data_IF_316075072048
#
_entry.id   IF_316075072048
#
_cell.length_a   1.000
_cell.length_b   1.000
_cell.length_c   1.000
_cell.angle_alpha   90.00
_cell.angle_beta   90.00
_cell.angle_gamma   90.00
#
_symmetry.space_group_name_H-M   'P 1'
#
loop_
_entity.id
_entity.type
_entity.pdbx_description
1 polymer ?
#
# COMPACT_ATOMS: atom_id res chain seq x y z
N UNK A 1 8.36 20.73 21.68
CA UNK A 1 8.23 20.45 19.95
C UNK A 1 9.13 19.50 19.31
N UNK A 2 8.15 18.46 19.19
CA UNK A 2 8.73 17.73 18.32
C UNK A 2 8.80 17.65 16.90
N UNK A 3 9.62 18.27 16.11
CA UNK A 3 9.97 18.57 14.80
C UNK A 3 9.57 17.69 13.64
N UNK A 4 8.66 17.95 12.51
CA UNK A 4 7.97 17.84 11.78
C UNK A 4 8.86 16.97 10.67
N UNK A 5 10.22 17.55 10.92
CA UNK A 5 11.21 16.85 10.03
C UNK A 5 12.18 15.85 10.25
N UNK A 6 11.95 14.82 11.22
CA UNK A 6 12.64 13.64 11.92
C UNK A 6 11.68 12.26 11.43
N UNK A 7 11.29 12.53 10.65
CA UNK A 7 10.23 11.33 10.69
C UNK A 7 10.78 9.93 9.72
N UNK A 8 10.80 9.43 10.24
CA UNK A 8 12.44 8.16 10.26
C UNK A 8 12.90 7.45 8.92
N UNK A 9 13.33 7.88 8.54
CA UNK A 9 13.63 7.20 7.29
C UNK A 9 14.29 5.79 7.54
N UNK A 10 13.89 5.45 8.69
CA UNK A 10 13.86 4.03 8.98
C UNK A 10 12.33 3.26 9.30
N UNK A 11 11.39 4.02 9.17
CA UNK A 11 9.84 3.57 8.47
C UNK A 11 10.05 3.43 7.20
N UNK A 12 10.60 4.03 6.63
CA UNK A 12 10.47 4.33 4.85
C UNK A 12 10.64 3.27 4.23
N UNK A 13 11.52 2.17 4.67
CA UNK A 13 12.24 1.08 3.80
C UNK A 13 11.15 -0.15 4.55
N UNK A 14 10.25 -0.11 5.44
CA UNK A 14 9.17 -1.11 5.91
C UNK A 14 7.87 -0.54 5.12
N UNK A 15 7.57 0.38 4.65
CA UNK A 15 5.98 0.71 4.15
C UNK A 15 6.10 1.17 2.65
N UNK A 16 4.59 0.72 2.19
CA UNK A 16 4.43 1.24 0.88
C UNK A 16 3.87 2.45 0.68
N UNK A 17 3.75 3.61 0.45
CA UNK A 17 3.14 4.60 -0.21
C UNK A 17 1.62 4.54 -0.84
N UNK A 18 0.72 4.88 -0.61
CA UNK A 18 -0.87 4.80 -1.64
C UNK A 18 -0.67 6.07 -2.02
N UNK A 19 -0.91 6.21 -3.54
CA UNK A 19 -0.84 7.38 -4.15
C UNK A 19 -2.48 7.69 -4.37
N UNK A 20 -3.13 8.07 -3.19
CA UNK A 20 -4.79 9.01 -3.45
C UNK A 20 -4.87 10.02 -2.13
N UNK A 21 -5.46 10.79 -2.35
CA UNK A 21 -6.04 11.19 -1.02
C UNK A 21 -7.43 10.72 -0.35
N UNK A 22 -7.14 10.73 0.93
CA UNK A 22 -8.30 9.82 1.78
C UNK A 22 -7.84 8.57 2.34
N UNK A 23 -6.95 8.28 1.94
CA UNK A 23 -6.54 6.88 1.83
C UNK A 23 -5.34 6.63 3.59
N UNK A 24 -5.15 5.41 4.18
CA UNK A 24 -3.58 5.25 4.79
C UNK A 24 -2.44 5.38 3.89
N UNK A 25 -1.57 6.92 4.42
CA UNK A 25 -0.70 7.31 3.33
C UNK A 25 0.49 6.11 3.26
N UNK A 26 0.39 4.81 3.92
CA UNK A 26 1.12 4.31 4.23
C UNK A 26 0.96 2.57 4.55
N UNK A 27 0.98 1.93 3.86
CA UNK A 27 0.79 0.72 4.51
C UNK A 27 1.70 -0.55 4.82
N UNK A 28 2.29 -1.03 5.91
CA UNK A 28 3.22 -1.66 5.99
C UNK A 28 3.42 -2.75 4.93
N UNK A 29 4.94 -2.82 4.10
CA UNK A 29 5.32 -3.82 3.42
C UNK A 29 4.77 -5.26 3.51
N UNK A 30 4.94 -5.93 4.98
CA UNK A 30 4.74 -7.16 5.25
C UNK A 30 2.96 -7.88 5.18
N UNK A 31 2.52 -6.75 5.39
CA UNK A 31 0.90 -6.82 4.44
C UNK A 31 0.86 -7.10 3.26
N UNK A 32 1.97 -6.90 2.51
CA UNK A 32 1.56 -7.00 0.85
C UNK A 32 2.61 -8.24 0.29
N UNK A 33 1.61 -8.69 -0.59
CA UNK A 33 2.60 -10.37 -1.44
C UNK A 33 3.24 -9.67 -2.38
N UNK A 34 4.63 -10.34 -2.20
CA UNK A 34 5.65 -10.09 -3.27
C UNK A 34 5.51 -10.81 -4.27
N UNK A 35 4.84 -11.79 -4.09
CA UNK A 35 4.12 -12.59 -5.59
C UNK A 35 3.41 -12.15 -6.09
N UNK A 36 2.36 -11.39 -5.46
CA UNK A 36 1.25 -11.10 -6.25
C UNK A 36 1.70 -9.48 -7.21
N UNK A 37 2.80 -9.09 -5.94
CA UNK A 37 2.92 -7.47 -6.87
C UNK A 37 4.08 -8.04 -8.43
N UNK A 38 4.74 -9.13 -7.92
CA UNK A 38 5.47 -9.70 -9.80
C UNK A 38 3.60 -9.99 -10.20
N UNK A 39 3.51 -10.74 -10.36
CA UNK A 39 1.58 -11.34 -11.33
C UNK A 39 1.39 -9.82 -11.80
N UNK A 40 0.65 -8.71 -10.55
CA UNK A 40 0.21 -7.73 -11.20
C UNK A 40 0.81 -6.40 -11.67
N UNK A 41 1.97 -6.60 -11.44
CA UNK A 41 2.69 -5.08 -12.16
C UNK A 41 4.29 -6.14 -12.78
N UNK A 42 4.56 -7.09 -12.80
CA UNK A 42 6.20 -7.43 -13.31
C UNK A 42 7.15 -6.87 -12.60
N UNK A 43 6.76 -5.93 -11.01
CA UNK A 43 8.01 -5.86 -10.65
C UNK A 43 7.64 -5.67 -8.83
N UNK A 44 8.69 -6.27 -7.94
CA UNK A 44 9.06 -6.13 -6.65
C UNK A 44 8.22 -5.22 -6.06
N UNK A 45 8.04 -5.24 -4.71
CA UNK A 45 7.32 -4.15 -3.79
C UNK A 45 8.24 -3.76 -3.59
N UNK A 46 9.34 -3.42 -3.41
CA UNK A 46 10.54 -2.43 -4.04
C UNK A 46 10.57 -1.54 -4.56
N UNK A 47 10.76 -2.15 -6.17
CA UNK A 47 10.31 -1.24 -7.22
C UNK A 47 9.17 -0.84 -7.08
N UNK A 48 8.09 -0.86 -6.64
CA UNK A 48 7.00 -0.17 -7.03
C UNK A 48 6.93 1.11 -5.99
N UNK A 49 7.46 0.55 -4.72
CA UNK A 49 7.69 1.53 -3.55
C UNK A 49 8.91 2.76 -4.11
N UNK A 50 9.55 2.56 -4.92
CA UNK A 50 11.07 3.58 -5.34
C UNK A 50 10.05 4.12 -6.25
N UNK A 51 8.86 4.08 -7.32
CA UNK A 51 8.23 4.49 -8.04
C UNK A 51 7.08 5.63 -8.02
N UNK A 52 7.18 5.59 -6.63
CA UNK A 52 6.19 6.16 -5.64
C UNK A 52 5.31 5.91 -5.55
N UNK A 53 5.02 4.60 -4.77
CA UNK A 53 4.36 3.41 -3.61
C UNK A 53 3.18 3.12 -5.56
N UNK A 54 1.74 2.73 -4.63
CA UNK A 54 0.85 2.15 -5.81
C UNK A 54 -0.83 2.95 -5.00
N UNK A 55 -1.58 2.40 -6.46
CA UNK A 55 -2.66 3.02 -5.67
C UNK A 55 -3.78 2.31 -4.67
N UNK A 56 -4.72 2.46 -4.30
CA UNK A 56 -5.35 1.66 -3.37
C UNK A 56 -6.07 0.23 -3.64
N UNK A 57 -6.64 0.26 -4.92
CA UNK A 57 -7.23 -0.76 -5.78
C UNK A 57 -6.26 -1.91 -5.93
N UNK A 58 -4.71 -1.50 -6.07
CA UNK A 58 -3.83 -2.14 -6.53
C UNK A 58 -3.16 -2.57 -5.00
N UNK A 59 -2.98 -1.63 -4.16
CA UNK A 59 -2.69 -1.97 -2.64
C UNK A 59 -3.62 -3.47 -2.09
N UNK A 60 -4.81 -3.23 -2.78
CA UNK A 60 -6.34 -4.06 -2.00
C UNK A 60 -5.60 -5.18 -2.48
N UNK A 61 -5.40 -5.60 -3.91
CA UNK A 61 -5.23 -6.71 -4.74
C UNK A 61 -3.76 -7.43 -3.99
N UNK A 62 -2.83 -6.70 -3.47
CA UNK A 62 -1.80 -7.22 -3.32
C UNK A 62 -1.66 -7.73 -1.41
N UNK A 63 -3.12 -7.20 -0.54
CA UNK A 63 -3.32 -7.63 0.34
C UNK A 63 -4.17 -8.85 0.18
N UNK A 64 -5.09 -9.32 -0.55
CA UNK A 64 -6.23 -9.40 -1.04
C UNK A 64 -5.65 -11.10 -1.87
N UNK A 65 -4.31 -11.03 -1.90
CA UNK A 65 -3.41 -12.04 -3.18
C UNK A 65 -4.36 -13.01 -4.11
N UNK A 66 -4.72 -11.68 -4.44
CA UNK A 66 -5.51 -11.77 -5.83
C UNK A 66 -4.67 -10.85 -6.90
N UNK A 67 -5.15 -11.31 -8.36
CA UNK A 67 -5.72 -10.68 -9.82
C UNK A 67 -6.06 -8.98 -9.22
N UNK A 68 -5.25 -8.14 -10.01
CA UNK A 68 -5.56 -6.87 -10.17
C UNK A 68 -6.81 -6.61 -10.86
N UNK A 69 -7.98 -5.84 -10.53
CA UNK A 69 -9.23 -5.73 -11.99
C UNK A 69 -9.39 -3.98 -11.17
N UNK A 70 -9.99 -3.93 -12.20
CA UNK A 70 -10.56 -2.23 -12.17
C UNK A 70 -11.85 -2.09 -10.94
N UNK A 71 -10.92 -1.05 -10.27
CA UNK A 71 -12.47 -0.53 -9.18
C UNK A 71 -12.81 1.01 -8.98
N UNK A 72 -13.81 1.54 -8.43
CA UNK A 72 -14.21 3.07 -8.10
C UNK A 72 -13.20 3.49 -7.41
N UNK A 73 -12.45 4.63 -7.16
CA UNK A 73 -11.58 5.10 -6.54
C UNK A 73 -12.22 4.90 -5.22
N UNK A 74 -13.13 5.85 -4.74
CA UNK A 74 -14.15 5.75 -3.14
C UNK A 74 -14.08 3.99 -2.57
N UNK A 75 -14.37 3.10 -3.60
CA UNK A 75 -15.18 1.74 -3.34
C UNK A 75 -13.70 0.90 -2.43
N UNK A 76 -12.22 1.28 -3.80
CA UNK A 76 -11.13 0.91 -3.22
C UNK A 76 -10.47 1.50 -1.97
N UNK A 77 -10.69 2.91 -1.63
CA UNK A 77 -10.81 3.23 -0.18
C UNK A 77 -11.31 2.81 0.86
N UNK A 78 -12.37 2.56 0.83
CA UNK A 78 -13.45 2.21 1.78
C UNK A 78 -12.86 0.40 2.23
N UNK A 79 -12.73 -0.08 1.46
CA UNK A 79 -12.15 -1.11 1.09
C UNK A 79 -10.93 -1.73 2.19
N UNK A 80 -9.80 -0.79 1.72
CA UNK A 80 -8.40 -0.69 1.84
C UNK A 80 -8.57 -0.43 3.46
N UNK A 81 -9.48 0.58 3.64
CA UNK A 81 -9.30 0.96 5.52
C UNK A 81 -9.94 -0.15 5.99
N UNK A 82 -10.62 -0.90 5.53
CA UNK A 82 -11.07 -1.98 6.16
C UNK A 82 -10.22 -3.21 6.09
N UNK A 83 -9.84 -3.40 5.19
CA UNK A 83 -8.78 -4.31 5.26
C UNK A 83 -7.25 -4.35 6.23
N UNK A 84 -7.17 -2.67 6.45
CA UNK A 84 -6.23 -2.51 7.45
C UNK A 84 -6.71 -2.36 8.98
N UNK A 85 -7.62 -2.15 8.88
CA UNK A 85 -8.59 -2.12 9.92
C UNK A 85 -7.98 -3.74 10.99
N UNK A 86 -8.88 -4.53 10.18
CA UNK A 86 -8.40 -6.39 10.30
C UNK A 86 -7.20 -6.80 10.08
N UNK A 87 -5.90 -6.08 9.93
CA UNK A 87 -5.19 -6.28 10.25
C UNK A 87 -4.34 -5.62 11.31
N UNK A 88 -4.44 -4.82 11.63
CA UNK A 88 -4.10 -4.16 12.71
C UNK A 88 -4.75 -4.30 14.11
N UNK A 89 -6.31 -4.22 14.35
CA UNK A 89 -6.62 -4.59 15.58
C UNK A 89 -7.22 -6.59 15.46
#
# INVERSE_FOLDING_TARGET
MIDENNMPILISQKTMRIALKNCPDFIPMICLDANQAIKNHDQTLDRLRQRGGVSPSEALALIQHRAWHPMLHQEAVDRLNDAVKRMLG
#
